data_IF_668696557195
#
_entry.id   IF_668696557195
#
_cell.length_a   1.000
_cell.length_b   1.000
_cell.length_c   1.000
_cell.angle_alpha   90.00
_cell.angle_beta   90.00
_cell.angle_gamma   90.00
#
_symmetry.space_group_name_H-M   'P 1'
#
loop_
_entity.id
_entity.type
_entity.pdbx_description
1 polymer ?
#
# COMPACT_ATOMS: atom_id res chain seq x y z
N UNK A 1 -1.50 8.36 20.91
CA UNK A 1 -0.45 8.57 21.37
C UNK A 1 0.76 8.87 20.61
N UNK A 2 0.74 9.77 19.99
CA UNK A 2 2.19 10.19 18.96
C UNK A 2 3.59 10.15 19.74
N UNK A 3 4.03 9.10 19.10
CA UNK A 3 5.42 9.17 20.07
C UNK A 3 6.52 9.85 19.58
N UNK A 4 6.59 10.94 19.76
CA UNK A 4 7.65 11.92 19.51
C UNK A 4 8.84 11.45 19.64
N UNK A 5 9.21 11.34 18.34
CA UNK A 5 10.78 10.31 18.01
C UNK A 5 11.81 12.01 18.69
N UNK A 6 12.96 11.25 19.43
CA UNK A 6 13.55 12.22 19.99
C UNK A 6 14.58 12.72 18.79
N UNK A 7 15.09 11.77 18.13
CA UNK A 7 15.68 11.62 17.01
C UNK A 7 14.92 12.71 16.05
N UNK A 8 14.04 13.15 15.94
CA UNK A 8 12.75 13.67 14.72
C UNK A 8 12.90 14.92 15.47
N UNK A 9 13.32 15.45 16.63
CA UNK A 9 12.74 17.06 17.26
C UNK A 9 14.38 17.36 17.09
N UNK A 10 15.57 16.77 16.88
CA UNK A 10 16.66 16.97 16.38
C UNK A 10 17.10 17.36 15.12
N UNK A 11 16.46 16.66 14.07
CA UNK A 11 16.42 16.79 12.69
C UNK A 11 15.35 18.06 12.71
N UNK A 12 14.69 18.46 13.18
CA UNK A 12 13.75 19.38 12.76
C UNK A 12 14.79 21.04 13.00
N UNK A 13 15.55 20.80 14.41
CA UNK A 13 16.19 21.76 14.54
C UNK A 13 17.86 22.29 13.90
N UNK A 14 18.08 20.88 12.98
CA UNK A 14 19.37 20.78 12.18
C UNK A 14 18.70 21.41 10.88
N UNK A 15 17.53 20.96 10.56
CA UNK A 15 16.57 22.06 9.06
C UNK A 15 16.24 23.39 9.57
N UNK A 16 15.84 23.74 10.28
CA UNK A 16 15.76 25.03 10.97
C UNK A 16 16.55 25.88 10.91
N UNK A 17 17.99 25.48 11.30
CA UNK A 17 19.01 26.32 11.58
C UNK A 17 19.48 26.52 9.91
N UNK A 18 19.84 25.41 8.81
CA UNK A 18 19.94 25.34 7.80
C UNK A 18 19.15 26.15 6.90
N UNK A 19 17.73 26.16 7.09
CA UNK A 19 17.29 26.85 6.20
C UNK A 19 16.19 27.72 7.01
N UNK A 20 16.15 29.21 6.58
CA UNK A 20 15.19 30.16 7.21
C UNK A 20 13.39 29.82 6.76
N UNK A 21 12.67 29.94 7.77
CA UNK A 21 11.03 29.93 7.23
C UNK A 21 10.61 28.24 6.78
N UNK A 22 11.55 27.28 7.43
CA UNK A 22 11.17 26.09 6.88
C UNK A 22 10.18 25.80 8.38
N UNK A 23 9.14 25.25 8.25
CA UNK A 23 8.18 24.38 9.06
C UNK A 23 8.60 22.77 8.98
N UNK A 24 7.89 21.85 9.79
CA UNK A 24 8.00 20.23 9.71
C UNK A 24 7.21 19.83 10.71
N UNK A 25 6.49 19.59 10.18
CA UNK A 25 4.99 18.72 10.25
C UNK A 25 4.79 17.49 10.87
N UNK A 26 5.43 16.61 10.25
CA UNK A 26 5.20 15.44 10.27
C UNK A 26 6.07 14.52 10.69
N UNK A 27 6.07 13.65 11.81
CA UNK A 27 7.36 12.43 12.19
C UNK A 27 6.45 11.06 12.57
N UNK A 28 6.66 10.56 11.80
CA UNK A 28 5.88 8.63 12.16
C UNK A 28 7.35 8.31 12.32
N UNK A 29 7.33 7.31 13.56
CA UNK A 29 8.65 6.58 13.49
C UNK A 29 7.94 5.01 13.92
N UNK A 30 8.45 4.07 12.88
CA UNK A 30 8.04 2.82 12.95
C UNK A 30 9.18 1.98 13.68
N UNK A 31 9.41 1.45 14.90
CA UNK A 31 10.26 0.99 15.85
C UNK A 31 10.37 -0.65 14.82
N UNK A 32 10.93 -0.75 13.84
CA UNK A 32 11.19 -2.68 13.14
C UNK A 32 12.17 -3.08 13.80
N UNK A 33 11.67 -4.24 15.37
CA UNK A 33 12.72 -4.91 15.94
C UNK A 33 13.31 -5.76 15.12
N UNK A 34 14.66 -6.35 15.00
CA UNK A 34 15.50 -7.22 14.31
C UNK A 34 14.70 -8.51 14.25
N UNK A 35 14.33 -9.16 13.39
CA UNK A 35 13.49 -10.41 13.34
C UNK A 35 14.58 -11.13 13.86
N UNK A 36 13.90 -12.10 15.27
CA UNK A 36 14.58 -12.87 15.93
C UNK A 36 15.14 -14.23 15.14
N UNK A 37 16.39 -13.59 14.69
CA UNK A 37 17.43 -14.91 14.88
C UNK A 37 18.59 -14.98 15.42
N UNK A 38 18.61 -16.23 16.01
CA UNK A 38 19.69 -16.64 17.21
C UNK A 38 21.00 -16.36 16.35
N UNK A 39 22.17 -15.44 16.27
CA UNK A 39 23.21 -15.09 15.81
C UNK A 39 24.04 -13.83 16.41
N UNK A 40 24.65 -14.06 17.37
CA UNK A 40 25.52 -12.60 17.62
C UNK A 40 25.78 -11.98 16.05
N UNK A 41 25.16 -10.91 15.99
CA UNK A 41 25.50 -9.93 14.96
C UNK A 41 24.47 -8.18 16.07
N UNK A 42 25.29 -7.48 16.23
CA UNK A 42 24.69 -6.67 16.59
C UNK A 42 22.66 -6.29 16.36
N UNK A 43 22.14 -5.88 17.05
CA UNK A 43 20.63 -5.48 16.51
C UNK A 43 21.13 -4.17 16.59
N UNK A 44 21.10 -4.03 14.85
CA UNK A 44 21.01 -2.84 13.86
C UNK A 44 19.43 -2.52 14.11
N UNK A 45 19.09 -1.45 14.59
CA UNK A 45 17.68 -1.35 15.10
C UNK A 45 17.45 0.04 14.01
N UNK A 46 16.32 -0.06 12.92
CA UNK A 46 15.96 0.58 11.72
C UNK A 46 14.76 1.50 12.81
N UNK A 47 14.51 2.84 12.04
CA UNK A 47 13.78 3.66 11.93
C UNK A 47 13.24 3.97 10.60
N UNK A 48 12.21 4.17 10.51
CA UNK A 48 11.69 4.70 9.36
C UNK A 48 10.32 5.70 9.45
N UNK A 49 10.41 6.60 8.90
CA UNK A 49 9.32 7.99 9.04
C UNK A 49 9.34 8.70 7.69
N UNK A 50 8.27 9.85 7.18
CA UNK A 50 8.31 10.70 6.17
C UNK A 50 8.07 11.96 7.09
N UNK A 51 9.40 13.09 6.59
CA UNK A 51 9.45 14.09 6.44
C UNK A 51 8.49 14.97 5.56
N UNK A 52 7.73 15.76 6.00
CA UNK A 52 7.43 17.33 5.29
C UNK A 52 7.58 18.52 5.76
N UNK A 53 8.66 18.86 4.46
CA UNK A 53 9.06 20.08 4.53
C UNK A 53 8.02 21.24 4.08
N UNK A 54 7.93 22.30 4.66
CA UNK A 54 7.56 23.65 4.14
C UNK A 54 7.99 24.52 4.37
N UNK A 55 8.07 25.51 3.07
CA UNK A 55 8.86 26.32 3.25
C UNK A 55 7.94 28.27 3.06
N UNK A 56 8.49 29.22 3.24
CA UNK A 56 7.70 30.24 2.46
C UNK A 56 8.58 30.92 1.82
N UNK A 57 9.76 30.50 1.18
CA UNK A 57 11.06 30.34 0.30
C UNK A 57 11.30 29.18 -0.67
N UNK A 58 11.00 29.43 -2.08
CA UNK A 58 11.21 28.60 -2.75
C UNK A 58 12.49 27.80 -2.88
N UNK A 59 12.26 26.62 -2.14
CA UNK A 59 13.37 25.50 -1.72
C UNK A 59 13.18 24.09 -3.12
N UNK A 60 14.52 23.76 -3.83
CA UNK A 60 14.59 22.31 -4.56
C UNK A 60 14.72 21.33 -3.14
N UNK A 61 13.86 20.39 -4.26
CA UNK A 61 14.31 19.00 -3.65
C UNK A 61 15.82 18.58 -3.39
N UNK A 62 16.55 18.60 -4.17
CA UNK A 62 17.82 18.50 -4.25
C UNK A 62 18.94 18.93 -2.99
N UNK A 63 18.01 20.19 -2.64
CA UNK A 63 18.63 21.36 -1.20
C UNK A 63 18.41 19.86 -0.11
N UNK A 64 17.31 20.09 0.02
CA UNK A 64 16.36 19.25 0.90
C UNK A 64 17.23 17.69 1.27
N UNK A 65 17.23 17.05 0.19
CA UNK A 65 17.59 15.50 0.16
C UNK A 65 19.41 16.01 0.82
N UNK A 66 20.17 16.98 -0.05
CA UNK A 66 21.41 17.02 0.81
C UNK A 66 21.94 16.77 2.04
N UNK A 67 20.81 17.68 3.04
CA UNK A 67 20.92 17.35 4.47
C UNK A 67 20.65 16.30 4.92
N UNK A 68 19.84 15.81 4.25
CA UNK A 68 19.66 14.24 4.83
C UNK A 68 20.50 13.18 4.46
N UNK A 69 21.58 13.38 3.82
CA UNK A 69 22.23 12.50 4.25
C UNK A 69 23.84 13.02 5.50
N UNK A 70 23.61 14.08 5.92
CA UNK A 70 24.16 14.33 7.19
C UNK A 70 23.83 13.40 7.98
N UNK A 71 25.00 13.53 9.01
CA UNK A 71 24.98 12.72 10.60
C UNK A 71 24.44 13.39 11.48
N UNK A 72 23.33 13.06 12.22
CA UNK A 72 22.80 13.88 13.11
C UNK A 72 23.07 12.90 14.40
N UNK A 73 23.60 14.53 15.52
CA UNK A 73 23.73 13.98 16.66
C UNK A 73 22.45 13.97 17.56
N UNK A 74 22.20 12.84 18.02
CA UNK A 74 20.79 12.86 19.19
C UNK A 74 21.75 12.28 20.57
N UNK A 75 21.44 13.37 21.00
CA UNK A 75 22.33 13.30 22.91
C UNK A 75 24.09 12.81 22.23
N UNK A 76 24.09 11.57 22.60
CA UNK A 76 25.43 10.78 22.76
C UNK A 76 25.26 9.75 21.84
N UNK A 77 24.43 9.75 20.73
CA UNK A 77 24.32 8.88 19.65
C UNK A 77 24.07 9.36 17.83
N UNK A 78 25.09 8.82 17.44
CA UNK A 78 25.58 9.70 15.67
C UNK A 78 23.90 8.41 15.33
N UNK A 79 23.43 9.31 14.50
CA UNK A 79 22.62 8.66 13.76
C UNK A 79 22.66 9.10 12.25
N UNK A 80 22.69 7.79 11.33
CA UNK A 80 23.18 8.17 9.78
C UNK A 80 21.72 7.91 9.44
N UNK A 81 20.92 8.37 8.52
CA UNK A 81 20.25 7.93 7.09
C UNK A 81 21.04 6.69 6.29
N UNK A 82 20.22 6.08 6.12
CA UNK A 82 20.91 4.85 5.47
C UNK A 82 20.12 5.13 4.10
N UNK A 83 19.10 5.50 3.87
CA UNK A 83 18.65 5.44 2.56
C UNK A 83 17.21 7.11 3.24
N UNK A 84 17.35 7.67 1.76
CA UNK A 84 16.17 8.53 1.71
C UNK A 84 16.10 8.72 0.28
N UNK A 85 14.37 9.03 0.11
CA UNK A 85 13.69 9.09 -1.36
C UNK A 85 12.78 10.48 -1.30
N UNK A 86 12.78 10.99 -2.10
CA UNK A 86 11.60 12.06 -2.41
C UNK A 86 10.46 11.18 -3.02
N UNK A 87 9.56 11.79 -2.53
CA UNK A 87 8.42 10.68 -2.52
C UNK A 87 7.23 11.98 -3.26
N UNK A 88 7.03 13.08 -2.95
CA UNK A 88 6.42 14.16 -3.52
C UNK A 88 6.90 15.58 -3.73
N UNK A 89 6.73 16.30 -4.66
CA UNK A 89 6.93 17.46 -4.83
C UNK A 89 5.85 18.22 -4.57
N UNK A 90 5.71 19.70 -4.16
CA UNK A 90 4.22 20.93 -4.11
C UNK A 90 5.06 22.00 -4.41
N UNK A 91 3.96 22.62 -4.65
CA UNK A 91 4.08 24.15 -5.55
C UNK A 91 3.26 24.92 -5.18
N UNK A 92 3.03 26.06 -4.43
CA UNK A 92 1.07 26.59 -4.36
C UNK A 92 2.16 27.99 -3.50
N UNK A 93 0.89 28.64 -3.21
CA UNK A 93 0.49 29.98 -2.53
C UNK A 93 -0.43 30.26 -1.69
N UNK A 94 -0.22 30.19 -0.36
CA UNK A 94 -1.75 30.12 0.63
C UNK A 94 -1.75 28.78 0.99
N UNK A 95 -3.26 28.33 0.99
CA UNK A 95 -3.62 27.02 1.26
C UNK A 95 -3.46 26.28 0.67
N UNK A 96 -3.39 26.46 -1.13
CA UNK A 96 -3.70 25.61 -2.61
C UNK A 96 -2.54 25.28 -2.99
N UNK A 97 -2.12 24.12 -2.42
CA UNK A 97 -0.82 23.31 -3.16
C UNK A 97 -1.26 22.22 -4.29
N UNK A 98 -0.26 22.90 -5.30
CA UNK A 98 -0.09 21.55 -6.37
C UNK A 98 0.98 20.80 -6.17
N UNK A 99 0.25 19.26 -5.99
CA UNK A 99 1.31 18.35 -5.60
C UNK A 99 1.92 17.29 -6.45
N UNK A 100 2.54 16.61 -6.73
CA UNK A 100 2.76 15.32 -7.45
C UNK A 100 3.36 14.24 -6.82
N UNK A 101 2.94 12.92 -7.05
CA UNK A 101 4.30 11.98 -6.91
C UNK A 101 5.22 11.62 -7.65
N UNK A 102 6.47 11.25 -6.93
CA UNK A 102 7.20 10.71 -7.59
C UNK A 102 7.04 9.04 -8.56
N UNK A 103 8.01 9.06 -9.90
CA UNK A 103 7.54 8.24 -10.56
C UNK A 103 7.45 6.77 -9.93
N UNK A 104 7.85 6.51 -8.79
CA UNK A 104 7.80 5.02 -8.23
C UNK A 104 6.59 5.02 -7.17
N UNK A 105 6.06 6.26 -7.10
CA UNK A 105 4.94 6.30 -6.11
C UNK A 105 3.54 7.18 -6.60
N UNK A 106 2.99 6.91 -5.66
CA UNK A 106 1.27 7.04 -6.39
C UNK A 106 0.54 7.73 -5.57
N UNK A 107 -0.33 8.44 -5.30
CA UNK A 107 -1.59 9.14 -4.46
C UNK A 107 -1.98 7.54 -3.27
N UNK A 108 -1.93 8.34 -1.90
CA UNK A 108 -2.52 7.15 -1.38
C UNK A 108 -3.89 7.42 -1.98
N UNK A 109 -4.49 6.20 -1.17
CA UNK A 109 -6.36 6.28 -1.41
C UNK A 109 -6.70 7.10 -0.65
N UNK A 110 -6.62 7.94 0.72
CA UNK A 110 -7.17 8.63 1.37
C UNK A 110 -7.37 10.10 0.33
N UNK A 111 -5.97 10.36 -0.44
CA UNK A 111 -6.04 11.68 -1.00
C UNK A 111 -7.08 11.35 -2.30
N UNK A 112 -7.14 10.10 -3.18
CA UNK A 112 -7.69 10.28 -4.16
C UNK A 112 -9.17 10.12 -3.97
N UNK A 113 -9.21 9.65 -2.37
CA UNK A 113 -10.82 9.57 -2.70
C UNK A 113 -11.34 10.92 -2.36
N UNK A 114 -10.91 11.74 -1.51
CA UNK A 114 -11.37 12.94 -1.03
C UNK A 114 -10.85 14.47 -2.17
N UNK A 115 -9.59 14.12 -2.59
CA UNK A 115 -10.04 15.28 -4.04
C UNK A 115 -9.71 14.95 -4.93
N UNK A 116 -10.14 13.61 -5.47
CA UNK A 116 -10.13 12.94 -6.74
C UNK A 116 -9.06 12.41 -7.52
N UNK A 117 -7.58 12.77 -7.27
CA UNK A 117 -6.41 12.38 -7.33
C UNK A 117 -5.47 11.13 -7.45
N UNK A 118 -6.75 10.48 -8.60
CA UNK A 118 -6.78 8.81 -8.20
C UNK A 118 -5.75 8.75 -9.32
N UNK A 119 -4.91 9.31 -9.64
CA UNK A 119 -4.13 8.99 -11.15
C UNK A 119 -2.73 9.37 -11.04
N UNK A 120 -1.39 9.26 -11.24
CA UNK A 120 -0.34 9.76 -11.14
C UNK A 120 0.28 10.88 -11.82
N UNK A 121 -0.85 12.03 -12.05
CA UNK A 121 -0.80 13.41 -12.26
C UNK A 121 -0.54 14.06 -11.37
N UNK A 122 -0.37 15.70 -11.78
CA UNK A 122 -0.58 16.84 -10.77
C UNK A 122 -2.14 16.46 -10.55
N UNK A 123 -1.75 17.16 -8.94
CA UNK A 123 -3.50 17.61 -7.98
C UNK A 123 -3.03 18.61 -7.09
N UNK A 124 -4.25 19.63 -7.16
CA UNK A 124 -4.76 20.25 -6.22
C UNK A 124 -5.39 19.82 -5.11
N UNK A 125 -4.72 19.81 -3.62
CA UNK A 125 -4.32 19.53 -2.80
C UNK A 125 -4.94 20.73 -1.77
N UNK A 126 -5.37 20.93 -0.50
CA UNK A 126 -5.64 22.42 0.25
C UNK A 126 -4.78 21.42 1.66
N UNK A 127 -4.09 22.71 1.97
CA UNK A 127 -3.25 22.58 3.17
C UNK A 127 -2.11 21.49 3.00
N UNK A 128 -1.55 21.52 3.88
CA UNK A 128 -0.43 20.81 4.52
C UNK A 128 -1.07 19.64 5.60
N UNK A 129 -1.36 18.05 4.36
CA UNK A 129 -2.52 17.13 5.46
C UNK A 129 -1.58 16.56 6.47
N UNK A 130 -2.41 15.74 7.08
CA UNK A 130 -1.69 15.11 8.76
C UNK A 130 -1.58 13.67 8.32
N UNK A 131 -1.43 13.49 7.04
CA UNK A 131 -1.20 11.78 6.37
C UNK A 131 -0.18 11.98 5.19
N UNK A 132 0.39 11.21 5.01
CA UNK A 132 1.25 10.78 3.18
C UNK A 132 0.18 11.05 2.40
N UNK A 133 1.10 12.02 1.51
CA UNK A 133 0.25 12.57 0.37
C UNK A 133 0.86 11.19 -0.66
N UNK A 134 1.84 10.19 -1.05
CA UNK A 134 1.92 9.43 -1.81
C UNK A 134 2.40 8.19 -1.05
N UNK A 135 2.32 7.28 -1.43
CA UNK A 135 2.64 5.77 -1.31
C UNK A 135 3.56 4.99 -2.22
N UNK A 136 4.03 4.28 -2.37
CA UNK A 136 5.13 2.96 -3.11
C UNK A 136 4.30 2.46 -3.96
N UNK A 137 4.63 2.56 -5.32
CA UNK A 137 3.89 1.65 -6.56
C UNK A 137 3.90 0.53 -5.95
N UNK A 138 3.23 -0.78 -5.99
CA UNK A 138 2.92 -1.63 -5.82
C UNK A 138 1.71 -2.62 -7.03
N UNK A 139 2.36 -3.38 -7.44
CA UNK A 139 1.66 -4.09 -8.94
C UNK A 139 0.14 -5.02 -8.05
N UNK A 140 -0.95 -4.67 -8.24
CA UNK A 140 -2.25 -5.33 -8.04
C UNK A 140 -2.80 -5.51 -9.53
N UNK A 141 -3.05 -6.73 -9.65
CA UNK A 141 -4.01 -7.47 -10.77
C UNK A 141 -5.55 -7.83 -10.81
N UNK A 142 -6.45 -7.22 -11.54
CA UNK A 142 -7.52 -7.58 -11.72
C UNK A 142 -8.33 -7.90 -12.66
N UNK A 143 -8.76 -9.22 -12.93
CA UNK A 143 -9.46 -10.14 -13.52
C UNK A 143 -10.70 -10.09 -13.34
N UNK A 144 -11.44 -9.46 -14.46
CA UNK A 144 -13.61 -9.37 -14.26
C UNK A 144 -14.22 -9.96 -15.24
N UNK A 145 -15.04 -10.44 -14.78
CA UNK A 145 -16.08 -10.80 -15.79
C UNK A 145 -17.84 -10.93 -15.39
N UNK A 146 -18.21 -10.41 -16.21
CA UNK A 146 -19.88 -10.20 -16.25
C UNK A 146 -20.65 -11.14 -16.76
N UNK A 147 -21.32 -11.92 -16.27
CA UNK A 147 -22.82 -12.76 -16.73
C UNK A 147 -23.35 -12.01 -17.34
N UNK A 148 -23.45 -12.17 -18.97
CA UNK A 148 -24.62 -11.35 -19.56
C UNK A 148 -25.03 -12.07 -20.90
N UNK A 149 -26.70 -11.96 -20.92
CA UNK A 149 -27.06 -12.42 -22.01
C UNK A 149 -27.37 -11.55 -23.29
N UNK A 150 -26.41 -10.80 -23.54
CA UNK A 150 -26.14 -9.65 -24.88
C UNK A 150 -24.93 -9.36 -24.96
N UNK A 151 -24.78 -8.44 -25.81
CA UNK A 151 -23.27 -7.68 -25.77
C UNK A 151 -22.95 -6.26 -25.00
N UNK A 152 -22.22 -6.56 -24.50
CA UNK A 152 -22.81 -5.01 -23.47
C UNK A 152 -22.13 -3.48 -23.86
N UNK A 153 -23.05 -3.01 -24.38
CA UNK A 153 -22.95 -1.48 -24.86
C UNK A 153 -21.70 -0.36 -24.79
N UNK A 154 -21.55 0.25 -25.47
CA UNK A 154 -20.49 1.46 -25.26
C UNK A 154 -20.95 1.58 -23.65
N UNK A 155 -21.94 2.55 -23.78
CA UNK A 155 -22.37 2.91 -22.10
C UNK A 155 -21.78 1.94 -20.85
N UNK A 156 -22.05 0.84 -21.24
CA UNK A 156 -21.99 -0.21 -20.00
C UNK A 156 -20.22 -0.55 -20.00
N UNK A 157 -19.87 -0.26 -21.29
CA UNK A 157 -18.30 -0.69 -21.11
C UNK A 157 -17.38 0.47 -20.59
N UNK A 158 -18.40 1.68 -20.86
CA UNK A 158 -17.58 3.03 -19.95
C UNK A 158 -18.04 3.48 -18.95
N UNK A 159 -18.87 3.23 -18.30
CA UNK A 159 -19.28 3.13 -17.16
C UNK A 159 -18.48 1.31 -16.20
N UNK A 160 -18.39 0.98 -16.58
CA UNK A 160 -17.36 -0.21 -15.51
C UNK A 160 -15.61 0.45 -15.55
N UNK A 161 -15.51 1.33 -16.74
CA UNK A 161 -14.27 1.84 -17.10
C UNK A 161 -14.60 3.25 -15.81
N UNK A 162 -15.53 3.73 -15.90
CA UNK A 162 -15.32 4.87 -14.74
C UNK A 162 -15.57 4.42 -13.47
N UNK A 163 -16.22 3.07 -13.00
CA UNK A 163 -16.28 2.44 -11.89
C UNK A 163 -14.71 2.08 -11.31
N UNK A 164 -13.90 1.69 -11.80
CA UNK A 164 -12.39 1.32 -11.61
C UNK A 164 -11.99 2.68 -11.54
N UNK A 165 -11.87 3.96 -12.69
CA UNK A 165 -11.14 4.78 -12.39
C UNK A 165 -11.08 5.89 -10.99
N UNK A 166 -12.43 5.41 -10.17
CA UNK A 166 -11.88 5.45 -9.25
C UNK A 166 -11.24 5.12 -7.56
N UNK A 167 -10.89 4.20 -8.35
CA UNK A 167 -9.46 3.75 -7.46
C UNK A 167 -8.06 4.19 -7.79
N UNK A 168 -7.50 4.17 -6.50
CA UNK A 168 -6.23 4.83 -6.73
C UNK A 168 -5.14 4.08 -7.45
N UNK A 169 -4.45 5.06 -7.90
CA UNK A 169 -3.46 4.14 -9.13
C UNK A 169 -4.11 3.19 -10.35
N UNK A 170 -5.15 3.93 -10.50
CA UNK A 170 -5.87 3.08 -12.05
C UNK A 170 -5.38 2.92 -12.74
N UNK A 171 -5.03 1.90 -13.75
CA UNK A 171 -4.68 2.08 -15.21
C UNK A 171 -6.15 1.56 -16.27
N UNK A 172 -5.89 1.91 -17.28
CA UNK A 172 -7.46 1.67 -17.90
C UNK A 172 -8.03 0.82 -17.98
N UNK A 173 -9.35 0.21 -17.81
CA UNK A 173 -9.58 -1.03 -18.37
C UNK A 173 -9.96 -1.40 -19.59
N UNK A 174 -8.97 -2.85 -19.99
CA UNK A 174 -9.30 -3.13 -20.94
C UNK A 174 -10.61 -4.64 -21.15
N UNK A 175 -11.29 -4.35 -22.28
CA UNK A 175 -12.20 -5.55 -22.32
C UNK A 175 -11.62 -6.70 -23.17
N UNK A 176 -11.24 -7.97 -22.78
CA UNK A 176 -10.63 -8.92 -23.72
C UNK A 176 -12.10 -8.96 -24.29
N UNK A 177 -13.25 -9.68 -24.18
CA UNK A 177 -14.52 -9.66 -24.46
C UNK A 177 -15.68 -8.54 -23.78
N UNK A 178 -16.73 -8.83 -24.72
CA UNK A 178 -18.11 -8.03 -24.33
C UNK A 178 -19.32 -8.70 -24.90
N UNK A 179 -19.12 -9.87 -25.22
CA UNK A 179 -20.40 -10.24 -25.98
C UNK A 179 -20.63 -11.76 -24.62
N UNK A 180 -21.73 -11.83 -24.91
CA UNK A 180 -22.74 -13.07 -24.10
C UNK A 180 -21.58 -14.70 -24.40
N UNK A 181 -21.42 -15.48 -23.42
CA UNK A 181 -22.69 -15.42 -22.04
C UNK A 181 -21.27 -14.79 -20.99
N UNK A 182 -20.55 -14.46 -21.41
CA UNK A 182 -19.86 -13.44 -20.45
C UNK A 182 -18.68 -13.02 -20.75
N UNK A 183 -18.54 -11.30 -20.30
CA UNK A 183 -17.74 -10.20 -20.91
C UNK A 183 -16.72 -10.33 -19.97
N UNK A 184 -15.51 -10.10 -20.32
CA UNK A 184 -14.07 -10.57 -19.44
C UNK A 184 -13.20 -8.96 -20.01
N UNK A 185 -12.61 -8.69 -18.81
CA UNK A 185 -12.07 -7.41 -18.39
C UNK A 185 -11.00 -7.73 -17.88
N UNK A 186 -9.77 -7.00 -17.81
CA UNK A 186 -8.17 -6.98 -17.02
C UNK A 186 -8.25 -5.52 -16.90
N UNK A 187 -7.46 -5.32 -15.35
CA UNK A 187 -7.08 -3.43 -14.97
C UNK A 187 -5.96 -3.97 -14.13
N UNK A 188 -5.39 -2.91 -13.97
CA UNK A 188 -4.02 -2.94 -12.71
C UNK A 188 -4.21 -1.99 -11.52
N UNK A 189 -3.99 -1.89 -10.78
CA UNK A 189 -3.91 -0.72 -10.03
C UNK A 189 -2.45 -0.91 -9.27
N UNK A 190 -1.89 0.38 -9.41
CA UNK A 190 -0.97 0.78 -8.37
C UNK A 190 -0.77 1.01 -6.87
N UNK A 191 -1.70 0.85 -6.35
CA UNK A 191 -1.59 1.16 -5.13
C UNK A 191 -3.06 0.06 -4.47
N UNK A 192 -2.72 -0.34 -3.76
CA UNK A 192 -3.79 -1.66 -2.55
C UNK A 192 -4.90 -0.63 -2.52
N UNK A 193 -6.33 -0.75 -3.19
CA UNK A 193 -7.67 -0.52 -2.91
C UNK A 193 -7.82 -0.77 -1.41
N UNK A 194 -8.72 -0.06 -0.82
CA UNK A 194 -9.57 -0.65 0.79
C UNK A 194 -10.48 -1.20 -0.48
N UNK A 195 -10.71 -2.91 1.02
CA UNK A 195 -11.92 -3.52 0.52
C UNK A 195 -13.44 -2.72 0.31
N UNK A 196 -13.39 -1.66 1.19
CA UNK A 196 -14.37 -0.93 1.35
C UNK A 196 -14.74 0.11 0.05
N UNK A 197 -13.94 0.08 -0.35
CA UNK A 197 -14.07 0.46 -1.89
C UNK A 197 -14.39 -0.07 -3.26
N UNK A 198 -13.86 -1.47 -2.82
CA UNK A 198 -13.89 -2.19 -3.77
C UNK A 198 -14.82 -2.59 -3.51
N UNK A 199 -16.05 -2.83 -2.79
CA UNK A 199 -17.54 -3.59 -2.59
C UNK A 199 -18.24 -2.22 -2.59
N UNK A 200 -18.11 -1.45 -2.49
CA UNK A 200 -18.74 -0.14 -3.19
C UNK A 200 -19.11 0.21 -4.26
N UNK A 201 -18.02 -0.36 -5.19
CA UNK A 201 -17.59 -0.11 -6.95
C UNK A 201 -18.63 -1.27 -7.12
N UNK A 202 -18.26 -2.53 -6.85
CA UNK A 202 -19.23 -3.61 -6.82
C UNK A 202 -20.38 -3.55 -6.87
N UNK A 203 -20.85 -3.36 -5.82
CA UNK A 203 -22.64 -2.81 -5.47
C UNK A 203 -22.77 -2.01 -6.68
N UNK A 204 -22.56 -0.72 -6.88
CA UNK A 204 -22.41 -0.08 -7.67
C UNK A 204 -23.22 -0.73 -9.50
N UNK A 205 -21.89 -1.16 -9.47
CA UNK A 205 -21.85 -2.03 -11.00
C UNK A 205 -22.97 -2.82 -11.39
N UNK A 206 -23.10 -3.60 -9.97
CA UNK A 206 -23.94 -5.22 -10.09
C UNK A 206 -25.60 -4.18 -10.32
N UNK A 207 -26.08 -2.84 -9.30
CA UNK A 207 -27.27 -2.34 -9.49
C UNK A 207 -27.44 -1.93 -10.45
N UNK A 208 -26.23 -1.29 -11.69
CA UNK A 208 -26.11 -1.27 -12.66
C UNK A 208 -26.80 -1.43 -14.02
N UNK A 209 -25.96 -3.01 -13.46
CA UNK A 209 -25.64 -3.69 -14.67
C UNK A 209 -26.96 -4.86 -15.01
N UNK A 210 -27.86 -4.56 -13.70
CA UNK A 210 -29.47 -5.07 -13.48
C UNK A 210 -29.35 -6.28 -12.74
N UNK A 211 -28.47 -7.10 -12.08
CA UNK A 211 -28.99 -8.19 -11.10
C UNK A 211 -27.65 -8.25 -10.15
N UNK A 212 -27.71 -8.40 -8.91
CA UNK A 212 -26.75 -8.90 -8.08
C UNK A 212 -26.10 -10.22 -8.35
N UNK A 213 -24.26 -10.66 -8.59
CA UNK A 213 -24.06 -11.60 -8.88
C UNK A 213 -23.60 -11.59 -10.24
N UNK A 214 -23.83 -11.04 -10.94
CA UNK A 214 -23.62 -10.65 -12.13
C UNK A 214 -22.21 -10.44 -12.70
N UNK A 215 -21.22 -9.86 -11.73
CA UNK A 215 -20.11 -9.81 -11.75
C UNK A 215 -19.13 -10.32 -10.69
N UNK A 216 -17.53 -10.99 -11.51
CA UNK A 216 -17.60 -11.85 -10.43
C UNK A 216 -15.61 -10.80 -11.04
N UNK A 217 -14.87 -10.92 -9.56
CA UNK A 217 -13.53 -10.10 -9.60
C UNK A 217 -12.63 -11.18 -9.00
N UNK A 218 -11.30 -10.95 -9.78
CA UNK A 218 -10.09 -12.03 -9.16
C UNK A 218 -9.21 -10.90 -9.20
N UNK A 219 -8.82 -10.67 -7.77
CA UNK A 219 -7.65 -9.78 -7.15
C UNK A 219 -6.23 -10.31 -6.54
N UNK A 220 -5.56 -9.60 -7.67
CA UNK A 220 -4.04 -10.36 -7.01
C UNK A 220 -3.27 -8.85 -6.47
N UNK A 221 -2.53 -9.39 -6.03
CA UNK A 221 -1.28 -7.89 -4.78
C UNK A 221 -1.93 -7.86 -3.88
N UNK A 222 -2.81 -7.79 -3.89
CA UNK A 222 -3.89 -6.79 -2.15
C UNK A 222 -3.60 -7.51 -1.14
N UNK A 223 -2.91 -8.44 -0.53
CA UNK A 223 -2.47 -8.63 0.61
C UNK A 223 -0.79 -8.39 0.44
N UNK A 224 -0.76 -8.47 1.72
CA UNK A 224 1.04 -8.71 2.18
C UNK A 224 1.42 -9.81 3.06
N UNK A 225 2.17 -11.04 2.40
CA UNK A 225 2.74 -11.95 2.43
C UNK A 225 4.38 -11.78 3.12
N UNK A 226 4.16 -12.32 4.27
CA UNK A 226 5.81 -12.18 4.66
C UNK A 226 5.89 -13.77 4.55
N UNK A 227 7.37 -14.05 3.92
CA UNK A 227 7.93 -15.53 4.00
C UNK A 227 9.14 -15.10 4.10
N UNK A 228 9.98 -16.53 4.41
CA UNK A 228 11.27 -16.81 4.99
C UNK A 228 12.07 -15.87 3.66
N UNK A 229 12.74 -15.09 3.90
CA UNK A 229 13.61 -14.29 2.59
C UNK A 229 14.51 -15.35 2.10
N UNK A 230 15.32 -16.41 2.83
CA UNK A 230 16.32 -17.52 2.16
C UNK A 230 15.54 -18.89 1.55
N UNK A 231 16.69 -19.56 1.11
CA UNK A 231 16.13 -20.82 0.69
C UNK A 231 15.41 -21.89 1.67
N UNK A 232 14.44 -22.65 1.75
CA UNK A 232 13.58 -23.38 2.44
C UNK A 232 14.66 -24.47 2.43
N UNK A 233 15.31 -25.37 3.33
CA UNK A 233 15.81 -26.49 3.53
C UNK A 233 15.06 -28.15 3.40
N UNK A 234 15.20 -29.33 3.00
CA UNK A 234 14.49 -30.42 3.12
C UNK A 234 14.53 -30.42 4.66
N UNK A 235 13.24 -31.09 4.95
CA UNK A 235 12.73 -31.27 6.29
C UNK A 235 12.91 -29.72 7.35
N UNK A 236 12.96 -28.80 7.00
CA UNK A 236 13.15 -27.65 7.94
C UNK A 236 11.40 -26.78 7.88
N UNK A 237 11.22 -26.33 9.13
CA UNK A 237 9.59 -25.99 9.78
C UNK A 237 10.02 -24.28 9.15
N UNK A 238 8.69 -23.68 8.50
CA UNK A 238 8.83 -22.26 7.80
C UNK A 238 7.01 -21.92 8.06
N UNK A 239 7.62 -20.45 8.48
CA UNK A 239 6.14 -19.57 8.59
C UNK A 239 5.84 -18.85 7.98
N UNK A 240 4.88 -18.57 7.09
CA UNK A 240 4.23 -17.55 5.87
C UNK A 240 3.16 -16.72 7.46
N UNK A 241 2.86 -15.63 6.94
CA UNK A 241 2.37 -14.64 7.33
C UNK A 241 1.30 -14.09 6.18
N UNK A 242 0.26 -13.67 6.21
CA UNK A 242 -0.62 -12.36 5.41
C UNK A 242 -1.57 -11.83 6.21
N UNK A 243 -0.87 -10.39 5.84
CA UNK A 243 -1.61 -9.37 6.52
C UNK A 243 -2.58 -8.83 5.84
N UNK A 244 -3.65 -8.65 6.09
CA UNK A 244 -4.24 -7.44 4.77
C UNK A 244 -5.20 -6.36 5.86
N UNK A 245 -4.97 -5.27 5.21
CA UNK A 245 -5.69 -4.21 5.53
C UNK A 245 -7.33 -3.96 5.47
N UNK A 246 -8.21 -5.07 5.97
CA UNK A 246 -9.56 -4.65 6.29
C UNK A 246 -10.27 -4.25 7.28
N UNK A 247 -11.40 -3.72 7.31
CA UNK A 247 -12.51 -3.18 8.89
C UNK A 247 -13.51 -4.57 8.67
N UNK A 248 -13.38 -5.62 8.29
CA UNK A 248 -14.36 -6.55 8.25
C UNK A 248 -13.62 -7.94 8.67
N UNK A 249 -13.89 -8.13 9.55
CA UNK A 249 -13.78 -9.44 10.46
C UNK A 249 -14.58 -10.64 9.71
N UNK A 250 -15.32 -11.03 8.75
CA UNK A 250 -16.07 -11.89 7.91
C UNK A 250 -15.69 -12.26 6.94
N UNK A 251 -14.80 -12.05 6.29
CA UNK A 251 -13.89 -13.06 5.19
C UNK A 251 -13.25 -14.42 5.70
N UNK A 252 -13.45 -14.70 5.11
CA UNK A 252 -12.94 -16.23 5.00
C UNK A 252 -11.58 -16.46 4.41
N UNK A 253 -10.20 -16.17 5.19
CA UNK A 253 -9.37 -16.36 5.54
C UNK A 253 -8.64 -17.93 4.62
N UNK A 254 -8.05 -17.94 3.89
CA UNK A 254 -7.88 -19.57 3.17
C UNK A 254 -6.60 -19.52 2.40
N UNK A 255 -5.28 -20.05 2.82
CA UNK A 255 -4.33 -20.47 2.30
C UNK A 255 -4.22 -21.76 1.02
N UNK A 256 -3.54 -21.43 0.12
CA UNK A 256 -3.62 -22.47 -1.54
C UNK A 256 -2.60 -22.28 -1.48
N UNK A 257 -2.12 -23.41 -1.79
CA UNK A 257 -1.02 -24.46 -2.59
C UNK A 257 -0.88 -24.84 -4.16
N UNK A 258 -0.23 -24.09 -4.77
CA UNK A 258 -0.83 -24.43 -6.34
C UNK A 258 0.85 -25.40 -6.35
N UNK A 259 -0.07 -26.29 -7.64
CA UNK A 259 0.90 -27.57 -8.24
C UNK A 259 0.40 -27.09 -9.54
N UNK A 260 1.48 -27.38 -10.83
CA UNK A 260 0.97 -27.39 -11.87
C UNK A 260 -0.20 -26.53 -12.19
N UNK A 261 -0.80 -25.48 -11.63
CA UNK A 261 -1.78 -24.83 -11.80
C UNK A 261 -3.02 -25.39 -10.91
N UNK A 262 -3.02 -26.58 -10.03
CA UNK A 262 -4.06 -26.96 -9.65
C UNK A 262 -3.51 -26.37 -7.94
N UNK A 263 -4.86 -25.56 -8.05
CA UNK A 263 -5.14 -24.65 -6.36
C UNK A 263 -5.50 -26.00 -5.07
N UNK A 264 -5.00 -26.53 -3.90
CA UNK A 264 -5.04 -26.86 -2.96
C UNK A 264 -5.85 -25.95 -2.28
N UNK A 265 -6.68 -26.68 -0.96
CA UNK A 265 -7.11 -25.78 0.09
C UNK A 265 -5.72 -26.22 1.21
N UNK A 266 -4.93 -25.18 1.91
CA UNK A 266 -4.48 -25.90 2.65
C UNK A 266 -5.13 -26.13 4.26
N UNK A 267 -5.27 -26.86 4.85
CA UNK A 267 -5.87 -26.97 5.66
C UNK A 267 -5.25 -27.53 6.99
N UNK A 268 -5.39 -27.68 8.49
CA UNK A 268 -4.68 -27.98 9.56
C UNK A 268 -4.47 -29.57 9.82
N UNK A 269 -3.31 -30.42 9.42
CA UNK A 269 -3.25 -31.35 9.67
C UNK A 269 -1.89 -31.68 10.00
N UNK A 270 -1.24 -32.74 9.77
CA UNK A 270 0.82 -33.24 10.45
C UNK A 270 1.25 -32.45 10.09
N UNK A 271 0.99 -31.82 8.51
CA UNK A 271 2.26 -30.94 8.21
C UNK A 271 2.02 -29.34 8.56
N UNK A 272 1.17 -29.02 8.23
CA UNK A 272 0.38 -27.87 7.82
C UNK A 272 -0.45 -27.55 9.75
N UNK A 273 0.24 -26.48 10.07
CA UNK A 273 -1.06 -25.59 11.15
C UNK A 273 -1.21 -24.32 10.40
N UNK A 274 -2.23 -24.02 10.77
CA UNK A 274 -3.16 -22.65 10.39
C UNK A 274 -3.05 -21.71 11.44
N UNK A 275 -3.05 -20.94 11.69
CA UNK A 275 -3.68 -19.65 12.64
C UNK A 275 -4.36 -18.51 12.32
N UNK A 276 -5.16 -18.26 12.71
CA UNK A 276 -5.63 -16.94 12.32
C UNK A 276 -5.88 -16.10 13.56
N UNK A 277 -5.16 -16.04 14.89
CA UNK A 277 -5.20 -15.13 15.92
C UNK A 277 -4.05 -14.49 15.69
N UNK A 278 -3.35 -14.32 14.36
CA UNK A 278 -2.35 -13.53 14.71
C UNK A 278 -2.89 -11.40 14.22
N UNK A 279 -4.19 -11.74 14.33
CA UNK A 279 -4.79 -9.81 14.66
C UNK A 279 -4.28 -9.00 16.22
N UNK A 280 -3.28 -9.08 15.96
CA UNK A 280 -2.70 -8.16 17.52
C UNK A 280 -1.62 -6.79 16.93
N UNK A 281 -1.98 -5.76 15.91
CA UNK A 281 -1.78 -4.58 15.82
C UNK A 281 -2.66 -4.12 15.20
N UNK A 282 -3.21 -2.78 15.20
CA UNK A 282 -4.17 -2.18 14.36
C UNK A 282 -5.32 -2.25 13.19
N UNK A 283 -6.45 -2.85 13.59
CA UNK A 283 -7.50 -3.20 12.55
C UNK A 283 -6.87 -4.22 11.44
N UNK A 284 -5.43 -4.69 11.33
CA UNK A 284 -5.24 -5.91 10.09
C UNK A 284 -5.88 -7.05 10.30
N UNK A 285 -6.17 -7.54 9.88
CA UNK A 285 -6.82 -8.91 9.56
C UNK A 285 -5.60 -9.57 8.98
N UNK A 286 -5.88 -10.84 9.81
CA UNK A 286 -4.31 -11.75 9.71
C UNK A 286 -4.41 -13.15 9.37
N UNK A 287 -3.58 -13.98 8.89
CA UNK A 287 -3.60 -15.56 9.18
C UNK A 287 -2.40 -16.16 8.61
N UNK A 288 -1.61 -16.99 9.38
CA UNK A 288 -0.67 -17.47 9.11
C UNK A 288 -0.72 -19.32 9.19
N UNK A 289 0.32 -19.18 8.24
CA UNK A 289 0.48 -21.04 8.26
C UNK A 289 2.20 -21.06 8.20
N UNK A 290 1.90 -22.20 9.08
CA UNK A 290 3.50 -23.08 9.53
C UNK A 290 3.54 -24.27 8.69
N UNK A 291 4.26 -24.53 8.46
CA UNK A 291 4.68 -25.96 7.29
C UNK A 291 5.81 -26.61 8.48
N UNK A 292 5.59 -27.76 8.62
CA UNK A 292 7.02 -28.61 9.51
C UNK A 292 6.79 -29.97 8.64
N UNK A 293 8.73 -29.88 8.49
CA UNK A 293 9.19 -30.68 7.88
C UNK A 293 8.80 -31.21 6.54
N UNK A 294 9.05 -29.85 5.46
CA UNK A 294 8.91 -29.81 4.49
C UNK A 294 9.93 -30.98 3.90
N UNK A 295 8.89 -31.51 2.91
CA UNK A 295 9.56 -32.49 1.91
C UNK A 295 9.84 -32.04 0.31
#
# INVERSE_FOLDING_TARGET
MLFSCPIWKNLANVLKNDFQGVSISRWNCVHLLPGSTSISASASVYYFGELLVVSNVSLTSSIVMSVLTTNIQVSSTSLRFQESKLVSECYGFGDEYTCSCTDSYMWVNDICYTYGCCNGTDCKITGPTNISLCTAKVKVLINGSIKTDFHLSSAQVSMVRNAFRQLSGNEDVNFTTTSAPTAKFETALSVKATVSKFKEIMTSLESNLGAPGVLALKVEGLVNIESPSSTVFYKTSVHFNCTFDTDTAQEKKVWHFYKNTVATILNTGSVVTLNHTCDKQGNLQCTSVNLKEVT
#
